data_IF_283094226402
#
_entry.id   IF_283094226402
#
_cell.length_a   1.000
_cell.length_b   1.000
_cell.length_c   1.000
_cell.angle_alpha   90.00
_cell.angle_beta   90.00
_cell.angle_gamma   90.00
#
_symmetry.space_group_name_H-M   'P 1'
#
loop_
_entity.id
_entity.type
_entity.pdbx_description
1 polymer ?
#
# COMPACT_ATOMS: atom_id res chain seq x y z
N UNK A 1 -12.83 -6.06 -6.42
CA UNK A 1 -11.11 -4.96 -6.38
C UNK A 1 -10.48 -6.38 -6.62
N UNK A 2 -9.45 -6.66 -7.54
CA UNK A 2 -8.62 -7.62 -8.11
C UNK A 2 -6.98 -6.91 -7.12
N UNK A 3 -6.76 -8.10 -6.71
CA UNK A 3 -5.09 -7.82 -6.30
C UNK A 3 -4.36 -9.34 -6.44
N UNK A 4 -3.25 -8.76 -6.99
CA UNK A 4 -2.27 -10.08 -6.93
C UNK A 4 -2.36 -11.14 -8.64
N UNK A 5 -2.50 -10.78 -9.38
CA UNK A 5 -3.04 -11.95 -10.93
C UNK A 5 -1.60 -11.94 -10.93
N UNK A 6 -1.20 -13.54 -11.35
CA UNK A 6 0.00 -14.14 -11.31
C UNK A 6 0.64 -13.35 -12.98
N UNK A 7 1.80 -13.02 -12.68
CA UNK A 7 2.75 -13.01 -13.98
C UNK A 7 2.75 -14.12 -15.01
N UNK A 8 2.71 -13.58 -16.31
CA UNK A 8 3.66 -14.37 -17.44
C UNK A 8 4.82 -13.71 -18.37
N UNK A 9 5.84 -14.71 -18.72
CA UNK A 9 6.70 -14.52 -19.29
C UNK A 9 6.45 -14.32 -20.64
N UNK A 10 7.56 -12.60 -20.29
CA UNK A 10 6.79 -11.66 -21.51
C UNK A 10 8.29 -11.77 -22.42
N UNK A 11 9.52 -12.19 -21.90
CA UNK A 11 10.40 -12.40 -22.52
C UNK A 11 10.70 -13.69 -23.37
N UNK A 12 10.46 -14.42 -22.87
CA UNK A 12 10.39 -15.73 -23.68
C UNK A 12 9.56 -16.02 -25.11
N UNK A 13 9.77 -17.17 -25.86
CA UNK A 13 9.61 -17.35 -27.28
C UNK A 13 7.97 -17.74 -26.46
N UNK A 14 7.20 -17.75 -25.85
CA UNK A 14 6.44 -18.16 -25.08
C UNK A 14 5.64 -17.50 -23.54
N UNK A 15 4.25 -17.21 -23.91
CA UNK A 15 3.67 -16.33 -22.65
C UNK A 15 2.72 -18.04 -22.09
N UNK A 16 2.97 -19.11 -22.99
CA UNK A 16 2.13 -20.25 -21.77
C UNK A 16 3.00 -21.35 -21.04
N UNK A 17 2.01 -21.76 -19.88
CA UNK A 17 2.79 -22.08 -18.80
C UNK A 17 3.03 -23.36 -18.77
N UNK A 18 2.78 -23.58 -20.30
CA UNK A 18 3.43 -25.54 -20.60
C UNK A 18 4.66 -25.27 -20.57
N UNK A 19 5.57 -24.45 -20.68
CA UNK A 19 6.98 -24.47 -20.57
C UNK A 19 7.74 -24.41 -19.33
N UNK A 20 6.71 -23.85 -18.57
CA UNK A 20 7.24 -23.54 -16.71
C UNK A 20 7.07 -24.59 -16.30
N UNK A 21 7.81 -24.83 -15.05
CA UNK A 21 7.81 -25.77 -14.08
C UNK A 21 6.42 -25.49 -12.77
N UNK A 22 6.08 -24.54 -12.80
CA UNK A 22 4.78 -24.73 -11.99
C UNK A 22 3.53 -25.28 -12.06
N UNK A 23 2.65 -24.95 -10.81
CA UNK A 23 2.18 -25.64 -10.91
C UNK A 23 0.61 -25.14 -11.72
N UNK A 24 -0.02 -25.68 -12.49
CA UNK A 24 -1.01 -25.45 -12.75
C UNK A 24 -2.07 -26.66 -13.45
N UNK A 25 -3.16 -26.13 -14.09
CA UNK A 25 -4.30 -27.42 -14.32
C UNK A 25 -4.27 -28.07 -15.84
N UNK A 26 -2.91 -27.71 -16.66
CA UNK A 26 -2.63 -28.10 -17.89
C UNK A 26 -2.73 -29.39 -18.20
N UNK A 27 -3.51 -30.25 -19.22
CA UNK A 27 -3.09 -31.49 -19.49
C UNK A 27 -1.57 -32.08 -19.89
N UNK A 28 -0.86 -31.09 -20.34
CA UNK A 28 0.36 -31.27 -20.96
C UNK A 28 1.52 -30.15 -20.14
N UNK A 29 2.62 -30.74 -19.88
CA UNK A 29 3.65 -29.57 -20.73
C UNK A 29 4.37 -29.85 -21.35
N UNK A 30 5.47 -29.04 -22.12
CA UNK A 30 6.56 -29.49 -23.14
C UNK A 30 8.11 -29.06 -22.47
N UNK A 31 8.38 -27.99 -21.12
CA UNK A 31 9.48 -27.67 -20.74
C UNK A 31 8.98 -27.75 -19.52
N UNK A 32 10.07 -27.17 -18.72
CA UNK A 32 10.10 -27.34 -17.05
C UNK A 32 11.15 -26.53 -16.79
N UNK A 33 10.93 -24.98 -17.21
CA UNK A 33 11.91 -23.88 -16.75
C UNK A 33 11.66 -23.22 -15.46
N UNK A 34 12.04 -22.87 -14.87
CA UNK A 34 12.19 -22.17 -13.63
C UNK A 34 11.07 -20.42 -13.65
N UNK A 35 10.08 -20.35 -13.41
CA UNK A 35 9.57 -18.98 -13.62
C UNK A 35 8.84 -18.85 -12.12
N UNK A 36 8.76 -17.41 -11.28
CA UNK A 36 8.73 -16.75 -10.22
C UNK A 36 7.63 -16.25 -10.18
N UNK A 37 6.66 -17.18 -9.52
CA UNK A 37 4.97 -16.75 -9.33
C UNK A 37 4.80 -16.09 -8.35
N UNK A 38 6.05 -15.02 -7.69
CA UNK A 38 6.34 -14.52 -6.46
C UNK A 38 4.73 -13.14 -6.58
N UNK A 39 3.89 -12.70 -6.39
CA UNK A 39 2.65 -11.70 -6.53
C UNK A 39 2.58 -11.20 -4.99
N UNK A 40 3.58 -11.05 -4.08
CA UNK A 40 3.12 -10.01 -2.24
C UNK A 40 2.94 -9.00 -2.63
N UNK A 41 1.50 -8.82 -2.32
CA UNK A 41 0.82 -7.35 -2.73
C UNK A 41 1.01 -6.79 -0.95
N UNK A 42 1.86 -5.58 -0.83
CA UNK A 42 1.38 -5.31 0.54
C UNK A 42 0.95 -3.83 0.51
N UNK A 43 -0.26 -4.06 1.64
CA UNK A 43 -1.15 -2.88 1.85
C UNK A 43 -0.80 -2.23 3.45
N UNK A 44 -0.42 -0.73 3.23
CA UNK A 44 -0.39 -0.36 4.41
C UNK A 44 -1.14 0.40 5.41
N UNK A 45 -1.61 0.78 6.61
CA UNK A 45 -2.45 1.08 7.18
C UNK A 45 -3.19 2.37 6.66
N UNK A 46 -4.58 2.52 7.15
CA UNK A 46 -4.98 3.70 6.56
C UNK A 46 -5.30 4.21 5.16
N UNK A 47 -5.31 3.15 4.42
CA UNK A 47 -5.45 2.87 3.26
C UNK A 47 -6.72 2.89 2.61
N UNK A 48 -7.08 3.95 1.66
CA UNK A 48 -8.73 4.27 1.26
C UNK A 48 -8.59 3.51 -0.23
N UNK A 49 -9.28 2.73 -0.31
CA UNK A 49 -9.42 1.64 -1.76
C UNK A 49 -10.92 1.86 -2.39
N UNK A 50 -10.64 2.69 -3.60
CA UNK A 50 -12.27 2.80 -4.12
C UNK A 50 -12.49 1.78 -4.42
N UNK A 51 -14.03 1.38 -5.00
CA UNK A 51 -14.41 0.32 -5.56
C UNK A 51 -14.01 0.54 -7.51
N UNK A 52 -13.98 -1.00 -7.44
CA UNK A 52 -13.63 -1.34 -8.48
C UNK A 52 -11.98 -1.39 -9.00
N UNK A 53 -10.90 -0.39 -7.98
CA UNK A 53 -9.88 -1.35 -8.16
C UNK A 53 -9.07 -2.39 -8.27
N UNK A 54 -7.98 -2.39 -9.44
CA UNK A 54 -7.76 -3.51 -9.86
C UNK A 54 -6.11 -2.73 -9.51
N UNK A 55 -4.98 -3.92 -8.71
CA UNK A 55 -3.67 -3.87 -8.36
C UNK A 55 -2.81 -4.70 -8.93
N UNK A 56 -1.76 -4.43 -9.13
CA UNK A 56 -0.94 -5.49 -9.92
C UNK A 56 -0.13 -6.34 -8.81
N UNK A 57 -0.35 -7.48 -9.32
CA UNK A 57 1.10 -7.97 -8.31
C UNK A 57 2.21 -7.60 -8.25
N UNK A 58 3.21 -7.71 -6.78
CA UNK A 58 4.25 -6.86 -6.48
C UNK A 58 4.49 -5.55 -6.37
N UNK A 59 3.05 -4.80 -5.87
CA UNK A 59 2.73 -3.78 -5.88
C UNK A 59 2.61 -3.31 -4.29
N UNK A 60 3.92 -2.25 -3.30
CA UNK A 60 3.14 -1.62 -2.24
C UNK A 60 2.66 -0.37 -2.35
N UNK A 61 1.31 -0.55 -1.79
CA UNK A 61 0.50 0.59 -0.91
C UNK A 61 0.86 1.28 0.04
N UNK A 62 1.77 2.39 0.33
CA UNK A 62 1.93 3.14 1.54
C UNK A 62 1.17 3.27 2.32
N UNK A 63 1.18 3.91 3.87
CA UNK A 63 0.18 4.17 5.24
C UNK A 63 -0.84 5.14 4.62
N UNK A 64 -1.85 5.61 5.11
CA UNK A 64 -2.48 6.92 4.31
C UNK A 64 -2.47 7.01 3.21
N UNK A 65 -2.55 5.72 2.01
CA UNK A 65 -2.92 6.10 0.63
C UNK A 65 -4.02 6.44 0.29
N UNK A 66 -4.50 6.71 -1.08
CA UNK A 66 -6.00 6.78 -1.58
C UNK A 66 -5.86 6.24 -3.14
N UNK A 67 -6.58 5.16 -3.13
CA UNK A 67 -6.66 4.83 -4.54
C UNK A 67 -8.43 4.98 -5.18
N UNK A 68 -8.66 6.03 -5.96
CA UNK A 68 -9.65 6.17 -6.57
C UNK A 68 -10.52 5.00 -7.53
N UNK A 69 -11.54 5.36 -7.64
CA UNK A 69 -12.36 4.53 -7.93
C UNK A 69 -11.93 3.97 -9.50
N UNK A 70 -12.02 2.50 -9.62
CA UNK A 70 -11.56 2.03 -10.72
C UNK A 70 -10.14 2.39 -11.47
N UNK A 71 -9.14 2.76 -10.49
CA UNK A 71 -8.05 2.76 -10.81
C UNK A 71 -6.97 1.47 -11.32
N UNK A 72 -6.50 1.50 -11.76
CA UNK A 72 -5.48 -0.15 -12.57
C UNK A 72 -4.04 0.45 -12.15
N UNK A 73 -3.55 0.13 -10.84
CA UNK A 73 -2.63 0.21 -9.95
C UNK A 73 -1.53 -0.49 -10.67
N UNK A 74 -0.51 -0.05 -11.31
CA UNK A 74 0.59 -0.79 -11.71
C UNK A 74 2.06 -0.49 -11.32
N UNK A 75 2.13 0.27 -9.93
CA UNK A 75 3.41 0.66 -9.62
C UNK A 75 3.18 1.27 -8.20
N UNK A 76 4.49 1.00 -7.41
CA UNK A 76 4.44 1.35 -5.88
C UNK A 76 3.60 2.86 -5.36
N UNK A 77 2.64 2.87 -4.43
CA UNK A 77 2.40 4.14 -3.89
C UNK A 77 2.74 4.56 -2.82
N UNK A 78 3.20 5.92 -2.80
CA UNK A 78 4.03 6.20 -1.55
C UNK A 78 2.60 6.33 -0.66
N UNK A 79 3.33 6.67 0.78
CA UNK A 79 3.14 7.27 1.52
C UNK A 79 1.51 8.31 1.69
N UNK A 80 0.70 8.63 2.02
CA UNK A 80 -0.28 9.75 1.79
C UNK A 80 -0.33 10.09 0.32
N UNK A 81 -0.22 9.21 -0.69
CA UNK A 81 -0.27 9.78 -1.88
C UNK A 81 -1.97 9.28 -2.23
N UNK A 82 -2.41 10.25 -3.43
CA UNK A 82 -3.46 10.21 -3.79
C UNK A 82 -3.37 9.99 -5.44
N UNK A 83 -3.92 8.54 -5.78
CA UNK A 83 -3.60 7.88 -7.07
C UNK A 83 -5.28 7.34 -8.01
N UNK A 84 -5.13 7.86 -9.16
CA UNK A 84 -6.39 7.92 -9.86
C UNK A 84 -6.17 7.17 -11.23
N UNK A 85 -7.02 6.35 -11.90
CA UNK A 85 -7.19 6.36 -13.49
C UNK A 85 -6.46 4.96 -13.80
N UNK A 86 -6.92 4.45 -15.06
CA UNK A 86 -6.05 3.64 -16.01
C UNK A 86 -5.63 3.90 -16.75
N UNK A 87 -3.47 3.56 -16.86
CA UNK A 87 -3.23 2.91 -16.02
C UNK A 87 -3.55 4.07 -14.57
N UNK A 88 -2.93 3.85 -13.41
CA UNK A 88 -3.60 5.15 -12.10
C UNK A 88 -1.65 5.19 -12.48
N UNK A 89 -2.03 6.83 -11.72
CA UNK A 89 -0.80 7.90 -11.91
C UNK A 89 -1.42 8.52 -10.38
N UNK A 90 -0.25 9.25 -9.41
CA UNK A 90 -0.06 9.98 -8.43
C UNK A 90 -1.10 11.67 -9.21
N UNK A 91 -2.28 11.91 -8.63
CA UNK A 91 -3.02 12.76 -8.56
C UNK A 91 -2.02 13.86 -7.92
N UNK A 92 -1.97 14.01 -6.17
CA UNK A 92 -1.19 14.97 -5.68
C UNK A 92 -1.10 14.09 -3.74
N UNK A 93 -0.13 14.66 -2.95
CA UNK A 93 -0.33 14.03 -1.52
C UNK A 93 -1.67 14.53 -0.95
N UNK A 94 -1.91 13.85 -0.09
CA UNK A 94 -3.07 14.39 0.92
C UNK A 94 -1.97 15.67 2.12
N UNK A 95 -1.07 15.54 2.44
CA UNK A 95 -0.58 16.71 3.00
C UNK A 95 0.76 16.62 2.39
N UNK A 96 1.65 18.08 2.42
CA UNK A 96 2.92 18.37 2.51
C UNK A 96 3.91 17.24 3.02
N UNK A 97 5.14 17.39 2.51
CA UNK A 97 6.13 16.17 3.11
C UNK A 97 6.50 16.35 4.68
N UNK A 98 6.99 17.48 5.00
CA UNK A 98 7.07 17.45 6.34
C UNK A 98 5.57 16.94 7.95
N UNK A 99 4.13 17.20 7.23
CA UNK A 99 3.00 16.39 7.63
C UNK A 99 3.24 15.67 7.55
N UNK A 100 3.62 14.45 6.37
CA UNK A 100 3.49 13.17 6.15
C UNK A 100 5.05 12.35 7.04
N UNK A 101 5.84 12.99 7.10
CA UNK A 101 6.80 12.13 8.23
C UNK A 101 6.51 12.19 9.17
N UNK A 102 5.92 13.44 9.90
CA UNK A 102 5.14 13.29 11.49
C UNK A 102 3.95 12.46 11.99
N UNK A 103 3.06 12.24 10.56
CA UNK A 103 2.41 11.36 10.80
C UNK A 103 2.78 10.05 10.94
N UNK A 104 3.79 9.80 9.74
CA UNK A 104 4.70 8.57 9.73
C UNK A 104 4.87 7.68 11.21
N UNK A 105 5.64 9.31 11.56
CA UNK A 105 6.18 8.92 13.13
C UNK A 105 5.24 8.42 13.74
N UNK A 106 3.89 9.17 14.00
CA UNK A 106 3.36 8.55 15.14
C UNK A 106 3.15 7.22 15.00
N UNK A 107 3.22 6.14 13.96
CA UNK A 107 2.14 4.92 13.75
C UNK A 107 0.98 4.99 14.47
N UNK A 108 -0.26 6.60 14.68
CA UNK A 108 -0.82 6.20 15.47
C UNK A 108 -2.12 4.63 15.22
N UNK A 109 -1.87 4.19 14.22
CA UNK A 109 -2.57 3.09 13.72
C UNK A 109 -2.20 1.55 14.50
N UNK A 110 -0.76 1.72 15.54
CA UNK A 110 -0.05 0.89 16.20
C UNK A 110 -0.48 0.62 17.84
N UNK A 111 -1.54 2.18 18.09
CA UNK A 111 -1.41 2.72 19.38
C UNK A 111 -2.82 1.71 19.48
N UNK A 112 -2.94 1.67 21.44
CA UNK A 112 -4.21 1.10 22.04
C UNK A 112 -5.20 1.92 21.71
N UNK A 113 -6.50 1.35 21.79
CA UNK A 113 -7.79 1.95 21.95
C UNK A 113 -7.95 3.22 22.92
N UNK A 114 -7.12 2.75 24.36
CA UNK A 114 -7.50 3.78 25.21
C UNK A 114 -6.60 5.19 24.39
N UNK A 115 -5.74 4.97 24.32
CA UNK A 115 -4.79 6.43 23.34
C UNK A 115 -5.27 6.44 22.24
N UNK A 116 -6.17 5.76 21.65
CA UNK A 116 -7.08 6.35 20.59
C UNK A 116 -8.25 7.44 21.33
N UNK A 117 -8.55 6.54 22.22
CA UNK A 117 -10.09 7.15 22.68
C UNK A 117 -9.87 8.40 22.69
N UNK A 118 -8.28 8.79 23.59
CA UNK A 118 -8.11 10.01 24.40
C UNK A 118 -7.71 11.28 23.42
N UNK A 119 -6.95 10.50 22.58
CA UNK A 119 -6.58 11.53 21.17
C UNK A 119 -7.50 12.01 20.45
N UNK A 120 -8.91 10.78 20.24
CA UNK A 120 -9.72 10.90 18.92
C UNK A 120 -10.14 12.13 18.59
N UNK A 121 -10.52 13.48 19.52
CA UNK A 121 -11.42 14.39 19.22
C UNK A 121 -10.10 15.63 18.49
N UNK A 122 -8.76 15.25 18.12
CA UNK A 122 -8.22 15.74 17.07
C UNK A 122 -8.08 15.09 15.64
N UNK A 123 -8.26 13.91 15.57
CA UNK A 123 -8.30 13.67 13.96
C UNK A 123 -8.81 13.85 13.15
N UNK A 124 -9.41 15.46 13.47
CA UNK A 124 -9.97 16.11 12.50
C UNK A 124 -9.31 17.39 12.13
N UNK A 125 -8.63 17.49 12.94
CA UNK A 125 -6.96 18.80 12.94
C UNK A 125 -5.96 18.12 13.19
N UNK A 126 -5.54 17.99 11.77
CA UNK A 126 -3.55 17.25 11.96
C UNK A 126 -2.79 18.30 12.51
N UNK A 127 -3.09 19.70 12.73
CA UNK A 127 -1.56 20.35 12.99
C UNK A 127 -2.02 19.85 14.39
N UNK A 128 -2.90 19.86 15.76
CA UNK A 128 -3.43 19.89 16.65
C UNK A 128 -2.92 18.59 17.16
N UNK A 129 -3.35 17.44 16.42
CA UNK A 129 -2.75 16.15 16.80
C UNK A 129 -1.19 16.27 16.30
N UNK A 130 -0.39 16.32 15.40
CA UNK A 130 0.71 16.53 15.17
C UNK A 130 1.44 17.38 16.39
N UNK A 131 0.89 18.48 16.53
CA UNK A 131 1.57 19.27 18.03
C UNK A 131 2.15 18.79 19.63
N UNK A 132 0.39 17.84 19.83
CA UNK A 132 -0.12 17.39 20.81
C UNK A 132 1.14 15.90 21.47
N UNK A 133 1.44 15.47 20.05
CA UNK A 133 2.18 14.14 19.69
C UNK A 133 3.87 14.53 20.68
N UNK A 134 3.93 15.65 19.61
CA UNK A 134 5.31 16.79 20.02
C UNK A 134 5.86 16.82 21.77
N UNK A 135 4.36 16.90 22.52
CA UNK A 135 4.24 17.57 23.55
C UNK A 135 4.53 16.28 24.70
N UNK A 136 4.02 14.88 23.99
CA UNK A 136 4.15 13.65 24.43
C UNK A 136 5.06 12.94 24.58
N UNK A 137 5.93 13.08 23.50
CA UNK A 137 7.31 12.68 23.39
C UNK A 137 8.22 13.62 23.87
N UNK A 138 8.11 14.81 23.88
CA UNK A 138 9.06 15.77 24.99
C UNK A 138 9.29 15.07 26.40
N UNK A 139 7.67 14.94 27.47
CA UNK A 139 7.54 14.98 28.25
C UNK A 139 7.41 13.73 28.67
N UNK A 140 7.89 12.41 28.21
CA UNK A 140 8.52 11.30 28.13
C UNK A 140 9.96 11.04 28.21
N UNK A 141 10.59 11.62 27.52
CA UNK A 141 11.98 11.80 27.52
C UNK A 141 12.59 13.00 28.27
N UNK A 142 11.76 13.98 29.09
CA UNK A 142 12.27 14.29 30.54
C UNK A 142 11.79 13.38 31.73
N UNK A 143 11.66 12.45 31.38
CA UNK A 143 11.59 11.40 32.86
C UNK A 143 12.65 10.31 32.90
N UNK A 144 14.10 10.42 32.35
CA UNK A 144 15.08 9.69 32.35
C UNK A 144 15.96 10.61 33.52
#
# INVERSE_FOLDING_TARGET
MIIGGPPHTLDWVSTSPVFNENKDHLPQKFAYHKFSLDTSTKVGNDVWIGNNVLIKANVTIGDGAVLGMGSVVTKNVGPYEIWGGNPARMIRKRFDDDVIEKLLDTKWWEWDDKTIKESGHLFNDVKAFIEKKGLINENNSNKL
#
